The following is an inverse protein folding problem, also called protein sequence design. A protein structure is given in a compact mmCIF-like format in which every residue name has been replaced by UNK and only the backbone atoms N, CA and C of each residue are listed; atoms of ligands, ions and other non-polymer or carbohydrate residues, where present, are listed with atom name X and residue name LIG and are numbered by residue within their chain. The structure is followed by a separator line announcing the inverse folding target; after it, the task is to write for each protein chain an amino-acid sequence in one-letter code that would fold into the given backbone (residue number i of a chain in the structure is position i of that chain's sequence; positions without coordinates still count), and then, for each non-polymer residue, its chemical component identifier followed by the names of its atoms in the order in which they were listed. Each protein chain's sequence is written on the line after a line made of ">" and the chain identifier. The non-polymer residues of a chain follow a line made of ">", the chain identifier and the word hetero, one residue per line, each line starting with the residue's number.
data_IF_247215983688
#
_entry.id   IF_247215983688
#
_cell.length_a   1.000
_cell.length_b   1.000
_cell.length_c   1.000
_cell.angle_alpha   90.00
_cell.angle_beta   90.00
_cell.angle_gamma   90.00
#
_symmetry.space_group_name_H-M   'P 1'
#
loop_
_entity.id
_entity.type
_entity.pdbx_description
1 polymer ?
#
# COMPACT_ATOMS: atom_id res chain seq x y z
N UNK A 1 49.60 -27.75 21.65
CA UNK A 1 48.63 -26.97 22.54
C UNK A 1 48.45 -25.71 21.80
N UNK A 2 49.33 -24.94 21.06
CA UNK A 2 49.14 -23.85 20.09
C UNK A 2 47.81 -23.55 18.77
N UNK A 3 47.85 -25.69 18.85
CA UNK A 3 47.02 -25.63 17.70
C UNK A 3 45.89 -26.07 18.00
N UNK A 4 45.52 -26.30 19.19
CA UNK A 4 43.83 -26.55 19.99
C UNK A 4 43.26 -24.80 19.89
N UNK A 5 43.97 -23.43 20.38
CA UNK A 5 43.85 -22.41 19.90
C UNK A 5 43.36 -21.56 19.01
N UNK A 6 43.86 -21.99 18.03
CA UNK A 6 44.06 -21.90 16.30
C UNK A 6 42.65 -22.54 15.77
N UNK A 7 42.32 -23.58 15.97
CA UNK A 7 41.25 -24.49 15.66
C UNK A 7 40.15 -24.15 16.36
N UNK A 8 40.07 -23.64 17.64
CA UNK A 8 38.66 -23.33 18.41
C UNK A 8 38.69 -21.99 17.87
N UNK A 9 39.36 -20.89 17.34
CA UNK A 9 39.54 -19.50 16.70
C UNK A 9 38.86 -19.66 15.32
N UNK A 10 39.15 -20.65 14.87
CA UNK A 10 38.47 -20.77 13.46
C UNK A 10 37.31 -21.55 13.18
N UNK A 11 36.88 -22.34 14.29
CA UNK A 11 35.46 -22.83 14.29
C UNK A 11 34.29 -21.75 14.80
N UNK A 12 34.85 -20.86 15.96
CA UNK A 12 34.33 -19.65 15.98
C UNK A 12 33.65 -18.89 15.34
N UNK A 13 34.94 -17.99 14.06
CA UNK A 13 34.42 -17.12 13.11
C UNK A 13 34.07 -17.69 12.34
N UNK A 14 33.88 -19.21 12.04
CA UNK A 14 33.78 -19.69 11.26
C UNK A 14 31.93 -19.85 11.26
N UNK A 15 31.31 -20.41 12.55
CA UNK A 15 29.72 -20.20 13.47
C UNK A 15 29.46 -18.67 13.32
N UNK A 16 30.19 -17.98 13.08
CA UNK A 16 29.47 -16.22 13.55
C UNK A 16 29.35 -16.00 12.19
N UNK A 17 30.04 -16.36 11.31
CA UNK A 17 29.75 -16.29 9.82
C UNK A 17 28.65 -17.30 9.18
N UNK A 18 28.02 -18.21 9.98
CA UNK A 18 26.93 -18.78 9.44
C UNK A 18 25.81 -18.42 10.17
N UNK A 19 26.03 -17.66 10.98
CA UNK A 19 24.36 -17.37 12.02
C UNK A 19 24.41 -15.74 11.41
N UNK A 20 25.36 -14.59 10.66
CA UNK A 20 25.34 -14.00 9.82
C UNK A 20 24.71 -13.50 8.41
N UNK A 21 25.04 -14.68 7.60
CA UNK A 21 24.58 -15.02 6.70
C UNK A 21 22.68 -15.76 6.62
N UNK A 22 22.60 -16.15 7.75
CA UNK A 22 21.05 -16.65 7.66
C UNK A 22 20.25 -15.50 8.64
N UNK A 23 20.68 -14.46 8.83
CA UNK A 23 20.39 -12.84 9.01
C UNK A 23 20.40 -12.10 7.58
N UNK A 24 20.87 -12.19 6.81
CA UNK A 24 21.21 -11.33 5.60
C UNK A 24 19.97 -12.23 4.59
N UNK A 25 19.78 -13.40 4.54
CA UNK A 25 18.59 -13.88 3.88
C UNK A 25 17.25 -13.71 4.34
N UNK A 26 17.36 -13.49 6.06
CA UNK A 26 15.89 -13.08 6.04
C UNK A 26 15.40 -11.40 5.98
N UNK A 27 16.80 -10.67 6.26
CA UNK A 27 16.19 -9.02 5.80
C UNK A 27 16.34 -9.01 4.44
N UNK A 28 16.85 -9.39 3.37
CA UNK A 28 15.84 -10.00 1.95
C UNK A 28 14.63 -10.64 1.38
N UNK A 29 14.50 -11.57 2.38
CA UNK A 29 12.92 -11.77 2.68
C UNK A 29 12.11 -11.12 2.46
N UNK A 30 12.15 -9.87 3.56
CA UNK A 30 11.55 -8.81 3.96
C UNK A 30 11.19 -7.43 3.00
N UNK A 31 11.80 -7.60 2.15
CA UNK A 31 12.04 -6.40 1.38
C UNK A 31 11.22 -7.14 -0.57
N UNK A 32 10.74 -7.95 -0.41
CA UNK A 32 10.04 -7.89 -1.26
C UNK A 32 8.21 -8.30 -1.62
N UNK A 33 7.90 -6.48 -1.43
CA UNK A 33 6.80 -6.12 -1.88
C UNK A 33 6.73 -6.08 -3.55
N UNK A 34 6.55 -6.95 -4.27
CA UNK A 34 5.97 -6.91 -5.48
C UNK A 34 5.21 -5.95 -5.63
N UNK A 35 5.73 -5.02 -6.42
CA UNK A 35 4.59 -3.48 -6.59
C UNK A 35 2.85 -4.32 -7.36
N UNK A 36 3.07 -5.43 -7.92
CA UNK A 36 1.94 -6.59 -7.85
C UNK A 36 0.74 -6.52 -6.65
N UNK A 37 1.54 -6.67 -5.55
CA UNK A 37 0.29 -7.35 -4.20
C UNK A 37 -0.17 -5.46 -3.65
N UNK A 38 0.77 -4.68 -4.14
CA UNK A 38 -0.20 -3.33 -3.89
C UNK A 38 -0.96 -2.74 -4.05
N UNK A 39 -2.57 -3.18 -3.60
CA UNK A 39 -3.92 -2.99 -4.41
C UNK A 39 -3.54 -1.54 -5.02
N UNK A 40 -3.34 -1.13 -6.46
CA UNK A 40 -3.61 0.04 -7.45
C UNK A 40 -4.21 1.35 -6.71
N UNK A 41 -4.65 1.40 -5.44
CA UNK A 41 -5.69 2.62 -4.56
C UNK A 41 -4.29 2.80 -3.58
N UNK A 42 -2.99 2.03 -3.36
CA UNK A 42 -2.48 2.67 -2.60
C UNK A 42 -1.54 3.44 -3.44
N UNK A 43 -1.67 4.74 -3.30
CA UNK A 43 -0.96 5.57 -4.17
C UNK A 43 0.27 6.13 -2.49
N UNK A 44 1.18 5.56 -2.99
CA UNK A 44 2.35 5.84 -1.78
C UNK A 44 2.30 7.45 -1.83
N UNK A 45 2.55 8.24 -0.45
CA UNK A 45 2.30 9.27 0.08
C UNK A 45 3.52 9.69 -0.97
N UNK A 46 3.60 10.85 -1.43
CA UNK A 46 4.96 10.87 -2.61
C UNK A 46 5.84 11.70 -1.07
N UNK A 47 7.16 11.26 -1.88
CA UNK A 47 8.31 12.07 -1.47
C UNK A 47 7.77 13.29 -2.03
N UNK A 48 7.52 14.25 -0.74
CA UNK A 48 7.64 15.79 -0.87
C UNK A 48 9.00 16.49 -1.83
N UNK A 49 8.80 16.44 -3.21
CA UNK A 49 9.52 17.38 -3.93
C UNK A 49 9.52 18.32 -3.83
N UNK A 50 10.13 19.19 -2.77
CA UNK A 50 9.95 20.63 -2.66
C UNK A 50 10.56 21.07 -3.45
N UNK A 51 9.73 21.75 -4.96
CA UNK A 51 10.39 22.62 -5.42
C UNK A 51 10.02 24.20 -5.06
N UNK A 52 11.29 25.07 -4.46
CA UNK A 52 11.12 26.42 -3.66
C UNK A 52 10.08 27.29 -4.38
N UNK A 53 9.71 27.16 -5.52
CA UNK A 53 8.89 27.92 -6.25
C UNK A 53 7.30 28.18 -6.06
N UNK A 54 6.57 28.90 -5.21
CA UNK A 54 5.33 28.98 -5.09
C UNK A 54 4.99 28.08 -3.73
N UNK A 55 5.16 28.52 -2.32
CA UNK A 55 4.13 28.40 -1.06
C UNK A 55 3.24 28.92 -1.42
N UNK A 56 2.15 28.66 -2.60
CA UNK A 56 0.75 28.78 -1.95
C UNK A 56 -0.52 27.61 -1.31
N UNK A 57 -0.29 27.31 -0.15
CA UNK A 57 -1.57 26.59 0.09
C UNK A 57 -2.62 27.07 -0.36
N UNK A 58 -2.68 26.89 -1.47
CA UNK A 58 -4.60 26.78 -1.70
C UNK A 58 -4.84 26.22 -0.61
N UNK A 59 -5.53 26.66 0.44
CA UNK A 59 -6.70 26.87 1.11
C UNK A 59 -7.97 26.12 -0.28
N UNK A 60 -7.79 24.76 -0.37
CA UNK A 60 -8.67 24.27 -1.50
C UNK A 60 -10.07 25.23 -1.81
N UNK A 61 -10.24 25.49 -2.89
CA UNK A 61 -11.80 26.50 -2.54
C UNK A 61 -12.80 25.09 -1.59
N UNK A 62 -13.32 25.44 -0.74
CA UNK A 62 -14.78 24.86 -0.50
C UNK A 62 -15.45 24.61 -1.36
N UNK A 63 -15.22 23.76 -1.97
CA UNK A 63 -16.03 23.39 -3.40
C UNK A 63 -17.37 23.10 -2.82
N UNK A 64 -18.04 24.19 -2.65
CA UNK A 64 -20.14 23.48 -2.30
C UNK A 64 -20.56 23.59 -3.41
N UNK A 65 -19.96 23.11 -4.80
CA UNK A 65 -20.53 22.47 -6.10
C UNK A 65 -19.90 21.22 -6.00
N UNK A 66 -21.51 20.19 -6.03
CA UNK A 66 -21.42 18.99 -6.61
C UNK A 66 -21.50 19.19 -8.30
N UNK A 67 -19.74 19.17 -8.61
CA UNK A 67 -19.43 18.92 -9.67
C UNK A 67 -19.34 17.63 -10.29
N UNK A 68 -20.46 16.82 -10.05
CA UNK A 68 -20.31 15.42 -11.06
C UNK A 68 -20.12 15.38 -12.33
N UNK A 69 -19.42 16.50 -12.95
CA UNK A 69 -19.57 16.64 -14.32
C UNK A 69 -17.66 17.11 -14.43
N UNK A 70 -16.68 17.47 -13.79
CA UNK A 70 -15.42 17.23 -13.81
C UNK A 70 -14.45 16.42 -14.65
N UNK A 71 -13.96 17.23 -15.47
CA UNK A 71 -13.22 15.71 -16.15
C UNK A 71 -12.61 14.77 -15.67
N UNK A 72 -11.56 15.04 -14.40
CA UNK A 72 -11.52 14.09 -13.31
C UNK A 72 -12.22 13.06 -12.72
N UNK A 73 -13.69 13.67 -12.08
CA UNK A 73 -14.71 12.79 -11.86
C UNK A 73 -15.08 12.06 -12.51
N UNK A 74 -15.23 12.11 -13.81
CA UNK A 74 -15.58 11.17 -15.38
C UNK A 74 -14.47 10.36 -15.87
N UNK A 75 -12.99 10.26 -15.72
CA UNK A 75 -11.81 9.82 -15.78
C UNK A 75 -12.00 8.76 -14.51
N UNK A 76 -12.62 9.41 -13.23
CA UNK A 76 -12.61 8.41 -11.76
C UNK A 76 -13.45 7.20 -12.43
N UNK A 77 -14.53 7.58 -12.48
CA UNK A 77 -15.91 6.94 -13.50
C UNK A 77 -15.64 5.90 -14.37
N UNK A 78 -14.70 6.16 -15.33
CA UNK A 78 -14.34 5.46 -16.31
C UNK A 78 -13.19 4.26 -16.34
N UNK A 79 -12.80 4.33 -15.25
CA UNK A 79 -11.53 3.87 -14.33
C UNK A 79 -11.96 2.65 -13.75
N UNK A 80 -13.77 2.76 -13.25
CA UNK A 80 -14.41 2.18 -12.28
C UNK A 80 -15.36 1.50 -13.19
N UNK A 81 -15.50 1.25 -14.26
CA UNK A 81 -16.37 0.49 -14.95
C UNK A 81 -17.78 1.51 -15.84
N UNK A 82 -17.38 2.52 -15.38
CA UNK A 82 -18.75 3.09 -15.15
C UNK A 82 -19.33 3.46 -14.01
N UNK A 83 -18.80 3.64 -12.78
CA UNK A 83 -19.09 3.39 -11.88
C UNK A 83 -18.87 4.39 -10.91
N UNK A 84 -19.83 5.64 -10.26
CA UNK A 84 -19.03 6.39 -9.78
C UNK A 84 -19.24 6.04 -8.36
N UNK A 85 -19.83 4.59 -7.73
CA UNK A 85 -20.21 4.02 -6.27
C UNK A 85 -19.71 2.57 -6.50
N UNK A 86 -18.92 2.19 -5.38
CA UNK A 86 -18.85 0.71 -5.60
C UNK A 86 -18.65 0.08 -4.03
N UNK A 87 -18.53 -1.41 -4.17
CA UNK A 87 -18.09 -1.92 -2.50
C UNK A 87 -17.14 -1.87 -2.63
N UNK A 88 -16.43 -2.15 -1.62
CA UNK A 88 -14.55 -2.30 -1.66
C UNK A 88 -14.29 -3.88 -1.74
N UNK A 89 -13.65 -4.36 -2.78
CA UNK A 89 -13.75 -5.75 -3.10
C UNK A 89 -13.47 -6.28 -2.29
N UNK A 90 -12.58 -6.19 -1.01
CA UNK A 90 -12.09 -7.31 0.16
C UNK A 90 -12.95 -6.72 1.13
N UNK A 91 -13.33 -5.45 1.39
CA UNK A 91 -13.99 -5.24 2.61
C UNK A 91 -15.48 -4.92 2.32
N UNK A 92 -16.43 -5.47 1.75
CA UNK A 92 -17.58 -5.20 1.03
C UNK A 92 -18.49 -4.54 2.16
N UNK A 93 -18.05 -3.85 3.30
CA UNK A 93 -19.22 -3.36 3.97
C UNK A 93 -18.62 -2.20 4.05
N UNK A 94 -17.27 -1.98 3.64
CA UNK A 94 -17.40 -0.43 2.99
C UNK A 94 -17.59 -0.13 1.68
N UNK A 95 -17.94 1.74 1.62
CA UNK A 95 -18.29 1.92 0.23
C UNK A 95 -17.03 2.81 -0.09
N UNK A 96 -17.28 2.95 -1.21
CA UNK A 96 -16.14 3.95 -2.14
C UNK A 96 -16.74 4.49 -3.15
N UNK A 97 -16.00 5.52 -3.95
CA UNK A 97 -16.77 6.40 -4.56
C UNK A 97 -15.73 7.74 -5.06
N UNK A 98 -15.86 8.07 -6.64
CA UNK A 98 -15.33 9.00 -7.24
C UNK A 98 -15.47 10.15 -6.46
N UNK A 99 -14.47 11.01 -6.41
CA UNK A 99 -14.43 12.92 -5.74
C UNK A 99 -14.67 13.61 -6.93
N UNK A 100 -15.32 14.71 -6.65
CA UNK A 100 -15.16 15.97 -7.40
C UNK A 100 -13.84 16.07 -8.63
N UNK A 101 -12.46 15.95 -7.28
CA UNK A 101 -11.05 15.85 -8.03
C UNK A 101 -11.05 14.69 -8.51
N UNK A 102 -11.78 13.59 -8.88
CA UNK A 102 -11.36 12.54 -9.88
C UNK A 102 -10.43 11.53 -8.83
N UNK A 103 -10.37 11.62 -7.16
CA UNK A 103 -9.29 10.77 -6.15
C UNK A 103 -10.69 9.52 -5.88
N UNK A 104 -10.35 8.27 -5.42
CA UNK A 104 -11.41 7.66 -4.40
C UNK A 104 -11.14 7.52 -3.40
N UNK A 105 -12.60 8.00 -2.86
CA UNK A 105 -13.04 8.03 -1.34
C UNK A 105 -13.65 6.60 -0.95
N UNK A 106 -13.65 6.13 0.13
CA UNK A 106 -13.67 4.96 1.05
C UNK A 106 -14.27 5.62 2.64
N UNK A 107 -15.68 4.79 2.60
CA UNK A 107 -15.94 4.40 4.29
C UNK A 107 -14.99 3.83 4.91
N UNK A 108 -14.36 3.84 6.17
CA UNK A 108 -13.55 3.13 7.17
C UNK A 108 -14.25 2.47 8.53
N UNK A 109 -14.94 1.73 7.90
CA UNK A 109 -16.00 0.91 8.60
C UNK A 109 -15.49 -0.64 8.47
N UNK A 110 -14.93 -0.65 10.27
CA UNK A 110 -14.34 -1.93 10.47
C UNK A 110 -15.76 -3.16 9.91
N UNK A 111 -15.13 -4.02 8.94
CA UNK A 111 -15.71 -5.01 8.19
C UNK A 111 -15.79 -6.35 9.31
N UNK A 112 -16.48 -6.75 10.02
CA UNK A 112 -16.71 -8.17 10.49
C UNK A 112 -16.28 -9.18 9.18
N UNK A 113 -15.45 -10.32 9.25
CA UNK A 113 -15.35 -11.34 8.96
C UNK A 113 -16.43 -12.31 8.75
N UNK A 114 -17.44 -12.21 8.07
CA UNK A 114 -18.89 -12.79 8.10
C UNK A 114 -18.04 -14.89 7.75
N UNK A 115 -18.21 -15.48 8.50
CA UNK A 115 -17.82 -16.84 7.80
C UNK A 115 -18.16 -17.33 7.42
N UNK A 116 -20.04 -16.75 7.39
CA UNK A 116 -20.54 -17.48 6.23
C UNK A 116 -20.86 -16.86 4.60
N UNK A 117 -19.91 -16.27 4.52
CA UNK A 117 -19.92 -15.71 2.78
C UNK A 117 -18.15 -16.34 2.10
N UNK A 118 -17.89 -17.63 2.73
CA UNK A 118 -17.34 -18.42 1.53
C UNK A 118 -18.38 -18.73 0.62
N UNK A 119 -18.27 -17.82 -0.67
CA UNK A 119 -18.72 -18.88 -1.82
C UNK A 119 -19.90 -19.64 -2.14
N UNK A 120 -21.17 -18.59 -2.38
CA UNK A 120 -22.08 -19.60 -3.15
C UNK A 120 -21.79 -19.13 -4.69
N UNK A 121 -21.28 -19.82 -5.61
CA UNK A 121 -20.97 -19.56 -6.98
C UNK A 121 -22.53 -19.40 -7.28
N UNK A 122 -23.14 -18.34 -7.87
CA UNK A 122 -24.31 -18.33 -9.05
C UNK A 122 -23.86 -18.79 -9.93
#
# INVERSE_FOLDING_TARGET
>A
MKYFLTLYCLVAVLAVAIELNHIQNFIKKSDTIQESDVPKYCVKSGEVVLNEQNRQVSLAPEDNTDNSNTAEFEACVASHNGQSSWKHPIHPCNRCWCTARGSVACTKMFCFKNPLNFTRPV
#
